data_IF_543423931906
#
_entry.id   IF_543423931906
#
_cell.length_a   1.000
_cell.length_b   1.000
_cell.length_c   1.000
_cell.angle_alpha   90.00
_cell.angle_beta   90.00
_cell.angle_gamma   90.00
#
_symmetry.space_group_name_H-M   'P 1'
#
loop_
_entity.id
_entity.type
_entity.pdbx_description
1 polymer ?
#
# COMPACT_ATOMS: atom_id res chain seq x y z
N UNK A 1 -29.28 -36.69 -0.36
CA UNK A 1 -28.22 -38.23 0.85
C UNK A 1 -26.85 -38.25 -0.05
N UNK A 2 -26.48 -37.49 -0.06
CA UNK A 2 -24.59 -37.71 -0.45
C UNK A 2 -23.59 -37.46 0.70
N UNK A 3 -22.85 -38.15 1.10
CA UNK A 3 -21.90 -38.60 2.10
C UNK A 3 -20.96 -37.61 2.22
N UNK A 4 -20.40 -37.39 3.43
CA UNK A 4 -19.32 -36.69 3.21
C UNK A 4 -17.81 -37.48 3.11
N UNK A 5 -16.82 -37.21 2.68
CA UNK A 5 -15.75 -37.87 3.05
C UNK A 5 -14.65 -36.79 3.75
N UNK A 6 -14.22 -37.49 4.75
CA UNK A 6 -13.31 -37.71 5.76
C UNK A 6 -12.34 -37.72 5.30
N UNK A 7 -10.99 -37.20 5.34
CA UNK A 7 -9.80 -37.77 5.33
C UNK A 7 -8.84 -37.67 6.72
N UNK A 8 -8.43 -38.68 7.14
CA UNK A 8 -7.86 -38.67 8.22
C UNK A 8 -6.25 -38.05 8.22
N UNK A 9 -5.81 -36.89 9.20
CA UNK A 9 -4.17 -37.12 9.36
C UNK A 9 -3.57 -38.05 9.90
N UNK A 10 -2.81 -38.68 9.69
CA UNK A 10 -1.94 -39.57 10.98
C UNK A 10 -0.49 -39.61 10.35
N UNK A 11 0.16 -39.14 11.70
CA UNK A 11 1.22 -39.13 12.54
C UNK A 11 1.83 -40.24 12.45
N UNK A 12 2.78 -40.83 11.89
CA UNK A 12 4.36 -40.54 12.47
C UNK A 12 4.90 -41.27 13.24
N UNK A 13 6.66 -41.30 12.65
CA UNK A 13 7.93 -42.32 13.39
C UNK A 13 7.50 -44.06 12.59
N UNK A 14 8.33 -44.32 12.36
CA UNK A 14 9.87 -44.18 13.38
C UNK A 14 10.73 -45.45 12.63
N UNK A 15 12.19 -45.26 12.87
CA UNK A 15 13.08 -46.12 12.57
C UNK A 15 14.23 -46.43 11.74
N UNK A 16 15.60 -45.94 11.91
CA UNK A 16 16.83 -46.84 11.53
C UNK A 16 17.78 -46.82 10.41
N UNK A 17 18.45 -45.35 10.95
CA UNK A 17 20.09 -45.85 10.17
C UNK A 17 20.25 -47.39 9.55
N UNK A 18 20.92 -47.00 8.50
CA UNK A 18 21.84 -48.09 8.04
C UNK A 18 22.87 -47.36 7.02
N UNK A 19 23.58 -47.16 7.18
CA UNK A 19 24.93 -47.06 5.98
C UNK A 19 26.16 -47.75 6.35
N UNK A 20 26.44 -48.56 5.18
CA UNK A 20 27.10 -47.41 4.67
C UNK A 20 27.52 -47.98 2.51
N UNK A 21 27.81 -46.44 2.27
CA UNK A 21 28.68 -46.73 0.82
C UNK A 21 29.02 -45.31 0.60
N UNK A 22 30.76 -45.52 1.76
CA UNK A 22 31.15 -44.17 0.69
C UNK A 22 31.88 -44.41 -0.57
N UNK A 23 31.45 -43.39 -1.19
CA UNK A 23 32.14 -43.18 -2.64
C UNK A 23 32.66 -41.42 -2.15
N UNK A 24 33.69 -41.46 -2.09
CA UNK A 24 34.86 -40.30 -1.81
C UNK A 24 35.01 -39.75 -2.58
N UNK A 25 34.38 -38.68 -3.24
CA UNK A 25 34.54 -38.12 -4.25
C UNK A 25 35.66 -36.82 -3.59
N UNK A 26 36.45 -36.55 -3.26
CA UNK A 26 37.29 -35.33 -2.71
C UNK A 26 37.48 -34.51 -3.34
N UNK A 27 36.16 -33.48 -3.94
CA UNK A 27 36.38 -32.23 -3.96
C UNK A 27 37.31 -31.54 -2.80
N UNK A 28 38.36 -31.12 -3.40
CA UNK A 28 39.13 -30.03 -1.69
C UNK A 28 37.98 -29.08 -1.15
N UNK A 29 37.17 -29.36 -0.09
CA UNK A 29 37.10 -28.24 0.38
C UNK A 29 37.58 -26.88 0.26
N UNK A 30 37.91 -26.03 -0.72
CA UNK A 30 38.36 -24.86 -0.84
C UNK A 30 38.63 -24.35 0.55
N UNK A 31 39.54 -24.62 1.30
CA UNK A 31 39.47 -23.32 2.86
C UNK A 31 38.93 -22.11 2.57
N UNK A 32 38.68 -21.57 4.08
CA UNK A 32 37.77 -20.13 4.10
C UNK A 32 38.60 -19.56 3.76
N UNK A 33 39.89 -18.94 3.98
CA UNK A 33 40.93 -18.44 3.56
C UNK A 33 41.35 -18.24 2.20
N UNK A 34 40.72 -19.10 1.19
CA UNK A 34 41.16 -19.04 -0.13
C UNK A 34 41.12 -17.63 -0.87
N UNK A 35 41.76 -17.56 -1.92
CA UNK A 35 41.73 -16.28 -2.71
C UNK A 35 40.04 -16.16 -3.34
N UNK A 36 39.97 -17.67 -3.87
CA UNK A 36 38.71 -17.78 -5.23
C UNK A 36 37.54 -17.76 -4.30
N UNK A 37 37.33 -17.28 -2.90
CA UNK A 37 36.52 -16.98 -2.24
C UNK A 37 36.15 -15.64 -1.89
N UNK A 38 36.95 -14.32 -2.20
CA UNK A 38 37.44 -13.18 -2.13
C UNK A 38 37.38 -12.21 -3.45
N UNK A 39 37.25 -13.18 -5.09
CA UNK A 39 36.47 -12.89 -6.00
C UNK A 39 35.21 -12.02 -6.06
N UNK A 40 35.00 -11.06 -6.70
CA UNK A 40 33.59 -10.47 -6.46
C UNK A 40 32.94 -11.54 -7.78
N UNK A 41 31.88 -12.20 -7.37
CA UNK A 41 31.16 -12.87 -8.63
C UNK A 41 30.63 -11.95 -9.76
N UNK A 42 30.55 -11.19 -9.43
CA UNK A 42 29.98 -10.16 -10.28
C UNK A 42 30.85 -8.90 -10.80
N UNK A 43 30.73 -8.31 -12.06
CA UNK A 43 31.38 -6.92 -12.35
C UNK A 43 30.92 -5.98 -11.46
N UNK A 44 31.83 -5.33 -11.11
CA UNK A 44 31.75 -3.56 -10.32
C UNK A 44 30.99 -3.02 -10.99
N UNK A 45 29.27 -3.27 -10.03
CA UNK A 45 28.25 -2.20 -10.04
C UNK A 45 28.41 -1.32 -10.31
N UNK A 46 27.96 -0.48 -11.77
CA UNK A 46 28.59 1.21 -11.42
C UNK A 46 28.05 2.07 -10.40
N UNK A 47 28.40 2.53 -10.18
CA UNK A 47 27.93 3.01 -8.94
C UNK A 47 26.61 4.47 -9.44
N UNK A 48 25.66 4.18 -9.51
CA UNK A 48 24.23 4.65 -9.59
C UNK A 48 24.11 5.99 -8.28
N UNK A 49 24.85 7.43 -9.13
CA UNK A 49 24.67 8.94 -8.08
C UNK A 49 23.13 8.51 -7.77
N UNK A 50 22.39 8.25 -6.93
CA UNK A 50 21.23 8.61 -6.14
C UNK A 50 21.28 10.37 -6.08
N UNK A 51 20.45 10.41 -6.48
CA UNK A 51 20.42 12.58 -6.09
C UNK A 51 20.35 12.56 -5.02
N UNK A 52 21.17 13.16 -4.14
CA UNK A 52 20.93 13.56 -2.95
C UNK A 52 19.98 14.06 -2.76
N UNK A 53 18.44 14.47 -1.72
CA UNK A 53 18.07 14.99 -1.12
C UNK A 53 18.49 15.88 -0.36
N UNK A 54 18.74 17.20 -0.75
CA UNK A 54 19.14 18.30 0.15
C UNK A 54 17.87 18.44 1.40
N UNK A 55 18.39 17.69 2.51
CA UNK A 55 17.59 18.07 3.40
C UNK A 55 17.70 19.83 3.89
N UNK A 56 16.85 20.60 3.29
CA UNK A 56 17.25 22.22 4.14
C UNK A 56 16.50 21.57 5.32
N UNK A 57 17.82 21.70 6.17
CA UNK A 57 16.80 22.36 8.25
C UNK A 57 17.07 23.60 8.27
N UNK A 58 16.06 23.86 8.46
CA UNK A 58 15.50 25.43 9.17
C UNK A 58 14.77 25.16 10.62
N UNK A 59 14.95 25.16 11.35
CA UNK A 59 14.81 25.58 12.53
C UNK A 59 14.25 26.84 12.72
N UNK A 60 12.99 26.68 13.64
CA UNK A 60 12.45 27.76 14.00
C UNK A 60 11.76 28.48 14.10
N UNK A 61 10.69 29.41 14.31
CA UNK A 61 10.17 30.86 14.49
C UNK A 61 9.41 31.89 13.82
N UNK A 62 7.99 32.06 13.20
CA UNK A 62 7.88 33.56 13.19
C UNK A 62 7.74 34.61 12.11
N UNK A 63 6.36 34.48 11.43
CA UNK A 63 6.04 35.49 11.14
C UNK A 63 5.72 35.96 9.81
N UNK A 64 4.58 35.89 9.43
CA UNK A 64 4.02 36.73 8.50
C UNK A 64 4.70 37.05 6.83
N UNK A 65 3.92 36.62 6.06
CA UNK A 65 4.21 37.52 4.65
C UNK A 65 4.21 36.30 3.36
N UNK A 66 3.62 36.77 2.75
CA UNK A 66 3.27 36.58 1.16
C UNK A 66 3.58 36.50 0.61
N UNK A 67 4.07 35.80 -0.92
CA UNK A 67 4.65 35.78 -2.11
C UNK A 67 5.59 34.76 -2.48
N UNK A 68 5.05 33.01 -2.69
CA UNK A 68 5.75 32.26 -2.70
C UNK A 68 5.78 32.11 -4.45
N UNK A 69 6.30 33.04 -5.29
CA UNK A 69 6.22 32.75 -6.50
C UNK A 69 6.84 30.91 -6.54
N UNK A 70 5.92 31.01 -7.64
CA UNK A 70 6.01 29.76 -8.40
C UNK A 70 7.49 29.78 -9.30
N UNK A 71 8.45 29.98 -8.62
CA UNK A 71 9.84 29.06 -9.38
C UNK A 71 9.32 27.76 -9.78
N UNK A 72 9.00 27.37 -11.07
CA UNK A 72 9.75 26.30 -11.73
C UNK A 72 11.07 25.51 -11.62
N UNK A 73 11.89 25.60 -11.10
CA UNK A 73 12.90 24.55 -10.89
C UNK A 73 12.36 23.24 -11.35
N UNK A 74 12.88 23.10 -12.74
CA UNK A 74 13.19 21.87 -13.22
C UNK A 74 13.99 20.82 -12.33
N UNK A 75 13.11 19.95 -11.57
CA UNK A 75 13.99 19.22 -10.58
C UNK A 75 13.23 18.21 -9.49
N UNK A 76 11.90 18.02 -9.77
CA UNK A 76 11.73 16.32 -9.33
C UNK A 76 10.15 16.40 -9.95
N UNK A 77 9.43 15.02 -10.44
CA UNK A 77 8.45 14.71 -10.98
C UNK A 77 7.53 15.08 -10.06
N UNK A 78 6.47 15.74 -9.62
CA UNK A 78 5.59 15.53 -8.79
C UNK A 78 5.16 14.56 -9.02
N UNK A 79 4.48 13.45 -7.84
CA UNK A 79 4.19 12.02 -7.69
C UNK A 79 2.67 12.36 -8.81
N UNK A 80 2.16 13.28 -9.29
CA UNK A 80 1.17 13.70 -10.12
C UNK A 80 1.67 13.98 -11.56
N UNK A 81 2.35 13.37 -11.90
CA UNK A 81 3.19 13.56 -13.26
C UNK A 81 3.77 11.83 -13.65
N UNK A 82 3.69 10.93 -12.70
CA UNK A 82 4.50 9.37 -12.90
C UNK A 82 3.17 8.69 -13.59
N UNK A 83 3.19 7.74 -14.20
CA UNK A 83 2.30 6.76 -14.46
C UNK A 83 2.31 5.45 -13.34
N UNK A 84 1.18 5.39 -12.18
CA UNK A 84 1.42 5.14 -10.94
C UNK A 84 1.63 3.28 -11.06
N UNK A 85 1.59 2.78 -12.40
CA UNK A 85 2.03 1.43 -12.66
C UNK A 85 3.32 1.25 -12.50
N UNK A 86 4.24 2.08 -13.63
CA UNK A 86 5.65 1.84 -14.22
C UNK A 86 6.28 2.52 -13.24
N UNK A 87 5.73 3.69 -12.24
CA UNK A 87 6.55 4.53 -11.61
C UNK A 87 7.53 5.34 -13.35
N UNK A 88 7.30 5.69 -14.19
CA UNK A 88 7.89 6.35 -14.79
C UNK A 88 7.12 7.40 -15.45
N UNK A 89 7.59 8.99 -15.63
CA UNK A 89 7.22 9.32 -16.89
C UNK A 89 6.25 8.71 -17.95
N UNK A 90 4.81 9.55 -18.06
CA UNK A 90 4.07 8.98 -19.37
C UNK A 90 5.02 9.18 -20.49
N UNK A 91 4.81 8.20 -21.35
CA UNK A 91 5.67 7.80 -22.66
C UNK A 91 4.22 8.45 -23.55
N UNK A 92 4.66 9.48 -24.64
CA UNK A 92 3.91 10.23 -25.61
C UNK A 92 2.84 9.13 -25.88
N UNK A 93 2.98 8.08 -26.53
CA UNK A 93 1.98 6.72 -26.68
C UNK A 93 1.16 6.51 -25.72
N UNK A 94 1.48 6.86 -24.46
CA UNK A 94 0.27 6.56 -23.54
C UNK A 94 -0.13 7.65 -23.26
N UNK A 95 -0.02 8.96 -23.19
CA UNK A 95 -0.74 10.27 -23.00
C UNK A 95 -1.82 10.02 -24.22
N UNK A 96 -1.54 9.67 -25.62
CA UNK A 96 -2.49 9.62 -26.68
C UNK A 96 -3.80 8.64 -26.53
N UNK A 97 -3.01 7.14 -25.87
CA UNK A 97 -3.72 5.83 -26.10
C UNK A 97 -4.82 6.57 -24.23
N UNK A 98 -4.96 7.26 -24.25
CA UNK A 98 -5.52 7.85 -22.48
C UNK A 98 -6.34 9.47 -23.26
N UNK A 99 -6.01 9.12 -24.53
CA UNK A 99 -7.46 10.44 -25.17
C UNK A 99 -7.01 11.84 -24.42
N UNK A 100 -6.01 11.83 -24.09
CA UNK A 100 -4.97 13.44 -24.26
C UNK A 100 -5.64 14.45 -24.97
N UNK A 101 -5.56 14.32 -26.06
CA UNK A 101 -5.95 15.52 -27.76
C UNK A 101 -7.10 15.78 -27.41
N UNK A 102 -8.62 14.93 -26.60
CA UNK A 102 -9.39 14.78 -26.69
C UNK A 102 -9.61 16.18 -24.88
N UNK A 103 -9.15 15.94 -24.80
CA UNK A 103 -9.03 16.70 -23.37
C UNK A 103 -8.50 18.20 -23.41
N UNK A 104 -7.51 17.84 -24.16
CA UNK A 104 -6.82 19.07 -24.54
C UNK A 104 -7.63 19.94 -25.17
N UNK A 105 -8.20 19.52 -26.23
CA UNK A 105 -9.49 20.37 -26.82
C UNK A 105 -10.66 20.89 -25.61
N UNK A 106 -11.17 19.95 -25.25
CA UNK A 106 -11.83 20.20 -23.40
C UNK A 106 -11.86 21.39 -23.19
N UNK A 107 -10.16 21.58 -22.68
CA UNK A 107 -9.64 22.43 -21.71
C UNK A 107 -8.25 22.86 -22.04
N UNK A 108 -8.61 23.87 -23.15
CA UNK A 108 -7.86 24.46 -23.99
C UNK A 108 -7.02 25.40 -23.44
N UNK A 109 -7.65 26.62 -22.20
CA UNK A 109 -7.55 27.48 -21.17
C UNK A 109 -7.03 26.80 -20.28
N UNK A 110 -5.69 27.27 -19.39
CA UNK A 110 -5.78 26.64 -18.18
C UNK A 110 -6.71 27.43 -17.16
N UNK A 111 -7.25 27.83 -16.89
CA UNK A 111 -8.33 28.80 -16.52
C UNK A 111 -9.55 27.53 -16.95
N UNK A 112 -9.73 27.23 -17.50
CA UNK A 112 -11.06 26.05 -17.73
C UNK A 112 -10.73 25.15 -17.07
N UNK A 113 -9.56 24.42 -17.09
CA UNK A 113 -9.01 23.41 -16.24
C UNK A 113 -9.21 23.08 -14.88
N UNK A 114 -8.33 24.92 -14.42
CA UNK A 114 -8.83 24.89 -13.25
C UNK A 114 -10.58 24.72 -12.70
N UNK A 115 -11.21 25.49 -13.03
CA UNK A 115 -12.77 25.69 -13.22
C UNK A 115 -13.31 23.88 -12.71
N UNK A 116 -13.07 23.07 -14.08
CA UNK A 116 -13.64 21.90 -13.75
C UNK A 116 -12.54 20.69 -12.78
N UNK A 117 -11.20 22.19 -12.61
CA UNK A 117 -11.13 20.71 -10.95
C UNK A 117 -11.78 21.20 -9.94
N UNK A 118 -12.00 22.53 -9.65
CA UNK A 118 -13.05 23.01 -8.68
C UNK A 118 -13.75 22.29 -8.89
N UNK A 119 -15.03 22.01 -9.61
CA UNK A 119 -16.01 21.76 -9.73
C UNK A 119 -16.54 20.29 -9.37
N UNK A 120 -15.26 19.23 -10.03
CA UNK A 120 -15.61 18.10 -9.77
C UNK A 120 -14.79 17.69 -8.34
N UNK A 121 -14.11 18.27 -7.43
CA UNK A 121 -13.51 18.77 -5.99
C UNK A 121 -14.28 19.00 -5.48
N UNK A 122 -16.11 20.12 -5.56
CA UNK A 122 -16.63 20.14 -4.35
C UNK A 122 -17.79 19.06 -4.95
N UNK A 123 -17.87 18.49 -6.40
CA UNK A 123 -18.93 17.30 -5.99
C UNK A 123 -18.11 16.05 -5.12
N UNK A 124 -17.07 15.74 -5.17
CA UNK A 124 -16.20 14.87 -4.07
C UNK A 124 -16.20 15.28 -2.69
N UNK A 125 -16.46 16.87 -2.71
CA UNK A 125 -16.42 17.13 -0.98
C UNK A 125 -17.95 16.91 -0.56
N UNK A 126 -19.02 17.11 -1.60
CA UNK A 126 -20.30 16.71 -1.31
C UNK A 126 -20.36 15.27 -0.96
N UNK A 127 -19.77 14.20 -1.40
CA UNK A 127 -19.77 12.56 -1.76
C UNK A 127 -19.30 12.30 0.03
N UNK A 128 -18.34 13.42 0.55
CA UNK A 128 -17.52 12.64 1.37
C UNK A 128 -18.61 13.17 2.37
N UNK A 129 -19.32 14.36 2.75
CA UNK A 129 -19.95 14.79 3.66
C UNK A 129 -20.57 13.50 3.72
N UNK A 130 -21.78 13.63 2.72
CA UNK A 130 -23.11 12.75 2.31
C UNK A 130 -22.45 11.17 3.54
N UNK A 131 -21.24 10.38 3.24
CA UNK A 131 -20.72 9.65 3.65
C UNK A 131 -20.59 9.49 4.77
N UNK A 132 -19.70 10.80 5.69
CA UNK A 132 -19.87 11.13 6.86
C UNK A 132 -21.09 11.51 7.31
N UNK A 133 -22.42 11.41 6.53
CA UNK A 133 -23.51 11.55 8.14
C UNK A 133 -24.05 10.13 7.60
N UNK A 134 -23.66 9.32 6.41
CA UNK A 134 -24.59 7.28 6.69
C UNK A 134 -23.37 6.80 7.84
N UNK A 135 -21.96 7.06 7.85
CA UNK A 135 -21.65 6.43 8.98
C UNK A 135 -21.54 6.62 10.24
N UNK A 136 -22.18 8.20 10.57
CA UNK A 136 -22.73 8.55 11.36
C UNK A 136 -24.21 8.16 11.89
N UNK A 137 -25.12 8.11 11.29
CA UNK A 137 -26.50 7.34 11.24
C UNK A 137 -26.14 5.81 11.35
N UNK A 138 -25.61 5.08 11.10
CA UNK A 138 -24.87 3.43 11.43
C UNK A 138 -24.44 3.69 12.77
N UNK A 139 -23.47 4.28 13.03
CA UNK A 139 -23.21 4.13 14.31
C UNK A 139 -24.26 4.84 15.32
N UNK A 140 -25.01 5.11 15.12
CA UNK A 140 -26.08 5.44 16.23
C UNK A 140 -27.16 4.69 16.28
N UNK A 141 -27.74 3.79 14.83
CA UNK A 141 -28.80 2.54 14.91
C UNK A 141 -27.94 1.09 15.74
N UNK A 142 -26.67 1.26 15.29
CA UNK A 142 -25.88 0.40 16.25
C UNK A 142 -25.44 0.39 17.68
N UNK A 143 -25.88 1.77 18.47
CA UNK A 143 -25.63 2.23 19.64
C UNK A 143 -27.28 1.94 20.30
N UNK A 144 -28.06 2.48 19.27
CA UNK A 144 -29.49 1.70 20.02
C UNK A 144 -30.03 0.41 19.78
N UNK A 145 -29.66 -0.41 18.84
CA UNK A 145 -29.54 -2.05 19.02
C UNK A 145 -28.79 -2.68 20.08
N UNK A 146 -27.43 -1.65 20.29
CA UNK A 146 -26.42 -2.58 21.51
C UNK A 146 -27.88 -1.97 22.94
N UNK A 147 -28.28 -1.04 22.91
CA UNK A 147 -28.83 -0.84 23.64
C UNK A 147 -30.38 -1.53 24.24
N UNK A 148 -30.86 -1.93 22.87
CA UNK A 148 -31.64 -2.85 22.71
C UNK A 148 -31.88 -3.91 23.56
N UNK A 149 -30.21 -4.76 22.94
CA UNK A 149 -29.58 -6.36 22.91
C UNK A 149 -29.49 -6.12 25.03
N UNK A 150 -29.01 -5.34 25.21
CA UNK A 150 -28.34 -4.84 26.73
C UNK A 150 -29.46 -5.10 27.75
N UNK A 151 -30.86 -4.59 27.42
CA UNK A 151 -31.78 -4.48 28.24
C UNK A 151 -32.41 -5.74 28.10
N UNK A 152 -32.70 -6.44 26.88
CA UNK A 152 -32.88 -8.21 26.57
C UNK A 152 -31.79 -8.71 27.85
N UNK A 153 -30.68 -8.44 27.28
CA UNK A 153 -29.58 -9.27 28.14
C UNK A 153 -30.04 -9.58 29.80
N UNK A 154 -30.65 -8.36 30.11
CA UNK A 154 -30.99 -7.96 31.81
C UNK A 154 -31.90 -8.67 31.97
N UNK A 155 -33.23 -8.72 31.04
CA UNK A 155 -34.43 -9.26 31.53
C UNK A 155 -34.15 -11.30 30.93
N UNK A 156 -33.79 -11.15 30.55
CA UNK A 156 -33.64 -13.10 30.12
C UNK A 156 -32.23 -13.60 31.45
N UNK A 157 -31.73 -12.84 31.82
CA UNK A 157 -30.74 -13.27 32.74
C UNK A 157 -31.39 -13.06 34.23
N UNK A 158 -32.58 -12.25 34.39
CA UNK A 158 -33.55 -11.91 35.38
C UNK A 158 -34.64 -13.08 35.37
N UNK A 159 -34.92 -13.72 34.24
CA UNK A 159 -36.06 -14.55 34.23
C UNK A 159 -35.19 -16.01 34.66
N UNK A 160 -34.12 -15.91 33.83
CA UNK A 160 -33.25 -17.13 33.87
C UNK A 160 -32.47 -17.41 35.24
N UNK A 161 -32.33 -16.47 35.95
CA UNK A 161 -31.59 -16.79 37.36
C UNK A 161 -32.85 -16.30 38.82
N UNK A 162 -34.14 -16.61 38.32
CA UNK A 162 -34.69 -16.74 39.25
C UNK A 162 -36.22 -18.13 39.26
N UNK A 163 -35.73 -18.83 38.18
CA UNK A 163 -36.12 -19.87 37.44
C UNK A 163 -34.96 -21.50 38.15
N UNK A 164 -33.94 -20.79 39.02
CA UNK A 164 -33.10 -21.65 39.04
C UNK A 164 -32.80 -21.68 40.35
#
# INVERSE_FOLDING_TARGET
MQQQGSVMLTSGADSAYADPKSTTNVQAVTPLNSDLRVQPLHPTIPEVKLPRKVHSETTTADAAGENRREQEGIGSPSATTLNPVTLQPFTLEELRSHNIDALLRQYSTPEAARKARDETAKELRKLLDENDVKTKEIDREMEEKEKTREIERKVYARKLGKDG
#
